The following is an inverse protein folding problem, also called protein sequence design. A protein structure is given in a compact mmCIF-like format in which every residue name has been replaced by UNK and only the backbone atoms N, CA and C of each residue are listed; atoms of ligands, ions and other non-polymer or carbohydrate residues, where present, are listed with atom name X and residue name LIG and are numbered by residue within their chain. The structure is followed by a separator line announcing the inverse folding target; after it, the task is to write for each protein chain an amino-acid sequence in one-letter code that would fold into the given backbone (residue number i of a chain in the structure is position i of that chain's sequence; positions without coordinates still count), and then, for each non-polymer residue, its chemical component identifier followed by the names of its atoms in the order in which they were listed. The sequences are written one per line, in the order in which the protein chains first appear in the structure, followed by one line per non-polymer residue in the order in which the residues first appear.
data_IF_353902253554
#
_entry.id   IF_353902253554
#
_cell.length_a   1.000
_cell.length_b   1.000
_cell.length_c   1.000
_cell.angle_alpha   90.00
_cell.angle_beta   90.00
_cell.angle_gamma   90.00
#
_symmetry.space_group_name_H-M   'P 1'
#
loop_
_entity.id
_entity.type
_entity.pdbx_description
1 polymer ?
#
# COMPACT_ATOMS: atom_id res chain seq x y z
N UNK A 1 -25.23 -9.59 1.23
CA UNK A 1 -23.42 -8.56 0.65
C UNK A 1 -22.45 -9.45 1.96
N UNK A 2 -22.73 -9.97 3.48
CA UNK A 2 -21.61 -10.43 3.91
C UNK A 2 -20.88 -11.76 3.49
N UNK A 3 -21.36 -12.56 2.02
CA UNK A 3 -20.67 -14.05 2.55
C UNK A 3 -19.88 -13.49 1.42
N UNK A 4 -19.51 -12.52 0.68
CA UNK A 4 -18.65 -11.93 -0.88
C UNK A 4 -17.37 -11.70 -0.22
N UNK A 5 -16.86 -11.99 1.09
CA UNK A 5 -15.63 -11.21 1.73
C UNK A 5 -14.98 -12.24 2.19
N UNK A 6 -15.78 -13.55 2.77
CA UNK A 6 -14.87 -14.79 3.17
C UNK A 6 -13.47 -14.45 1.84
N UNK A 7 -12.41 -14.37 2.93
CA UNK A 7 -11.12 -14.59 2.36
C UNK A 7 -10.47 -13.33 2.07
N UNK A 8 -11.54 -11.93 1.69
CA UNK A 8 -10.69 -10.86 1.16
C UNK A 8 -10.11 -9.75 2.00
N UNK A 9 -8.99 -9.47 2.43
CA UNK A 9 -8.35 -8.46 3.48
C UNK A 9 -7.99 -7.03 2.69
N UNK A 10 -9.08 -6.02 2.82
CA UNK A 10 -8.90 -4.79 2.60
C UNK A 10 -7.86 -3.86 3.73
N UNK A 11 -6.92 -3.56 3.08
CA UNK A 11 -5.82 -2.12 3.56
C UNK A 11 -6.07 -1.04 2.74
N UNK A 12 -5.99 -0.46 3.88
CA UNK A 12 -6.49 1.24 3.92
C UNK A 12 -5.12 1.68 3.68
N UNK A 13 -4.04 2.52 2.85
CA UNK A 13 -3.25 2.94 3.20
C UNK A 13 -3.21 4.55 3.09
N UNK A 14 -3.66 5.28 4.03
CA UNK A 14 -4.20 6.83 3.86
C UNK A 14 -3.35 7.57 3.21
N UNK A 15 -2.12 7.66 3.23
CA UNK A 15 -0.88 8.51 2.08
C UNK A 15 -0.37 7.61 0.96
N UNK A 16 -0.46 8.27 0.10
CA UNK A 16 0.58 7.98 -1.53
C UNK A 16 2.14 7.96 -0.98
N UNK A 17 2.71 6.58 -2.22
CA UNK A 17 3.92 6.97 -2.06
C UNK A 17 4.82 8.43 -2.01
N UNK A 18 6.17 8.70 -1.51
CA UNK A 18 6.79 9.82 -1.32
C UNK A 18 7.29 9.86 -2.90
N UNK A 19 7.23 11.41 -3.30
CA UNK A 19 7.53 11.63 -4.91
C UNK A 19 8.94 11.29 -5.07
N UNK A 20 9.73 10.96 -3.79
CA UNK A 20 11.23 10.28 -4.00
C UNK A 20 11.29 9.46 -4.61
N UNK A 21 10.28 8.55 -4.55
CA UNK A 21 9.72 6.75 -5.20
C UNK A 21 9.79 7.15 -6.56
N UNK A 22 9.70 8.32 -7.00
CA UNK A 22 9.16 8.69 -8.74
C UNK A 22 10.75 8.17 -9.29
N UNK A 23 10.41 7.44 -10.49
CA UNK A 23 11.08 7.41 -11.60
C UNK A 23 12.09 8.54 -12.08
N UNK A 24 11.37 9.36 -12.16
CA UNK A 24 11.84 10.93 -12.71
C UNK A 24 12.41 11.66 -11.74
N UNK A 25 12.37 11.47 -10.21
CA UNK A 25 12.95 12.14 -8.76
C UNK A 25 14.61 12.06 -9.17
N UNK A 26 14.61 13.68 -9.08
CA UNK A 26 16.10 13.73 -8.89
C UNK A 26 16.51 13.75 -7.40
N UNK A 27 16.45 13.15 -6.37
CA UNK A 27 16.49 13.16 -4.88
C UNK A 27 17.77 12.50 -4.94
N UNK A 28 19.00 12.65 -4.17
CA UNK A 28 19.85 11.70 -4.01
C UNK A 28 19.37 10.07 -3.35
N UNK A 29 20.06 8.89 -3.59
CA UNK A 29 19.95 7.62 -2.69
C UNK A 29 19.26 7.85 -1.52
N UNK A 30 20.51 8.45 -0.55
CA UNK A 30 20.06 8.75 0.51
C UNK A 30 18.89 9.34 1.13
N UNK A 31 18.17 10.51 0.15
CA UNK A 31 17.05 10.91 0.34
C UNK A 31 15.96 10.46 0.01
N UNK A 32 16.23 9.52 -0.97
CA UNK A 32 15.32 8.03 -1.23
C UNK A 32 15.21 7.08 -0.37
N UNK A 33 15.75 6.76 0.15
CA UNK A 33 16.26 5.90 1.32
C UNK A 33 15.68 6.15 2.35
N UNK A 34 16.06 7.55 2.67
CA UNK A 34 15.00 8.12 4.17
C UNK A 34 13.40 8.11 4.09
N UNK A 35 12.99 9.09 2.69
CA UNK A 35 11.74 8.75 2.68
C UNK A 35 10.77 7.68 2.63
N UNK A 36 11.57 6.19 1.81
CA UNK A 36 11.04 5.16 1.62
C UNK A 36 10.97 4.43 2.67
N UNK A 37 12.27 4.01 4.11
CA UNK A 37 12.00 3.86 5.51
C UNK A 37 10.60 3.85 5.93
N UNK A 38 10.28 5.33 6.02
CA UNK A 38 9.29 5.96 6.56
C UNK A 38 7.85 5.65 6.19
N UNK A 39 7.61 5.70 4.96
CA UNK A 39 6.71 4.96 4.03
C UNK A 39 6.58 3.56 4.17
N UNK A 40 7.12 3.05 3.89
CA UNK A 40 7.75 1.34 4.34
C UNK A 40 6.83 0.93 5.55
N UNK A 41 7.30 1.92 6.51
CA UNK A 41 7.15 1.65 8.01
C UNK A 41 5.61 1.73 8.48
N UNK A 42 5.18 2.35 7.61
CA UNK A 42 3.99 3.12 7.78
C UNK A 42 2.97 2.40 7.28
N UNK A 43 2.99 1.99 6.14
CA UNK A 43 2.69 0.95 5.35
C UNK A 43 2.48 -0.73 5.89
N UNK A 44 3.70 -0.85 6.25
CA UNK A 44 3.59 -2.08 7.29
C UNK A 44 2.78 -2.12 8.51
N UNK A 45 2.99 -1.12 9.49
CA UNK A 45 1.76 -1.12 10.35
C UNK A 45 0.30 -0.86 10.30
N UNK A 46 -0.17 -0.69 8.75
CA UNK A 46 -1.01 -0.54 8.39
C UNK A 46 -1.77 -1.80 8.10
N UNK A 47 -0.81 -2.81 7.18
CA UNK A 47 -0.92 -4.14 6.99
C UNK A 47 -1.28 -4.57 8.21
N UNK A 48 -0.28 -4.69 9.37
CA UNK A 48 -0.42 -5.47 10.41
C UNK A 48 -1.87 -5.28 11.14
N UNK A 49 -2.20 -3.97 11.21
CA UNK A 49 -3.56 -3.55 11.89
C UNK A 49 -4.68 -4.11 10.77
N UNK A 50 -4.68 -4.13 9.93
CA UNK A 50 -5.60 -4.93 8.76
C UNK A 50 -5.55 -6.42 9.22
N UNK A 51 -4.76 -7.12 9.11
CA UNK A 51 -4.44 -8.34 9.97
C UNK A 51 -5.03 -8.42 11.01
N UNK A 52 -4.49 -8.00 12.21
CA UNK A 52 -5.03 -8.01 13.42
C UNK A 52 -6.58 -7.74 13.48
N UNK A 53 -7.18 -6.79 12.65
CA UNK A 53 -8.62 -6.80 12.91
C UNK A 53 -9.63 -7.70 12.24
N UNK A 54 -8.78 -8.40 11.27
CA UNK A 54 -8.71 -9.34 9.97
C UNK A 54 -9.57 -10.77 11.45
N UNK A 55 -7.92 -11.08 11.71
CA UNK A 55 -7.92 -12.24 12.84
C UNK A 55 -9.25 -12.21 13.97
N UNK A 56 -9.14 -11.00 14.97
CA UNK A 56 -10.69 -10.49 15.66
C UNK A 56 -11.61 -11.04 14.89
N UNK A 57 -11.87 -11.08 13.95
CA UNK A 57 -13.16 -11.24 13.23
C UNK A 57 -13.29 -12.61 13.03
N UNK A 58 -12.28 -13.59 13.11
CA UNK A 58 -12.13 -14.88 12.91
C UNK A 58 -11.51 -15.14 11.51
N UNK A 59 -10.92 -14.13 10.42
CA UNK A 59 -10.72 -15.06 9.45
C UNK A 59 -9.09 -15.00 9.64
N UNK A 60 -8.84 -16.49 9.20
CA UNK A 60 -7.83 -17.43 8.50
C UNK A 60 -7.03 -16.68 7.37
N UNK A 61 -5.67 -16.57 7.18
CA UNK A 61 -5.03 -16.11 5.94
C UNK A 61 -4.14 -17.27 5.93
N UNK A 62 -4.39 -18.18 5.02
CA UNK A 62 -3.38 -19.44 4.14
C UNK A 62 -2.88 -18.48 3.11
N UNK A 63 -1.72 -17.45 2.85
CA UNK A 63 -1.77 -16.40 2.08
C UNK A 63 -0.59 -17.17 1.30
N UNK A 64 -1.15 -17.92 0.09
CA UNK A 64 -0.19 -19.24 -0.74
C UNK A 64 -0.36 -18.69 -1.74
N UNK A 65 -1.17 -18.16 -2.38
CA UNK A 65 -1.18 -17.23 -3.57
C UNK A 65 -2.47 -15.83 -3.22
N UNK A 66 -1.32 -15.29 -3.01
CA UNK A 66 -2.49 -13.72 -3.07
C UNK A 66 -2.86 -13.10 -4.12
N UNK A 67 -4.01 -13.13 -4.40
CA UNK A 67 -4.04 -11.89 -5.46
C UNK A 67 -4.24 -10.60 -5.41
N UNK A 68 -3.71 -9.54 -5.59
CA UNK A 68 -3.53 -8.24 -4.79
C UNK A 68 -4.38 -7.51 -6.08
N UNK A 69 -5.49 -7.01 -5.15
CA UNK A 69 -5.37 -5.20 -6.27
C UNK A 69 -5.34 -4.05 -5.96
N UNK A 70 -4.92 -3.21 -6.09
CA UNK A 70 -4.79 -2.23 -6.00
C UNK A 70 -5.74 -1.10 -6.24
N UNK A 71 -5.75 -0.27 -5.29
CA UNK A 71 -6.54 0.92 -6.18
C UNK A 71 -5.94 2.09 -5.28
N UNK A 72 -5.66 2.93 -6.29
CA UNK A 72 -5.25 4.34 -5.93
C UNK A 72 -6.20 5.61 -5.94
N UNK A 73 -5.97 6.43 -4.92
CA UNK A 73 -6.90 7.70 -4.77
C UNK A 73 -6.38 9.01 -4.69
N UNK A 74 -5.89 9.21 -5.97
CA UNK A 74 -5.24 10.41 -6.05
C UNK A 74 -6.48 11.82 -5.45
N UNK A 75 -5.65 12.87 -4.25
CA UNK A 75 -6.36 13.71 -3.76
C UNK A 75 -6.07 15.42 -4.74
N UNK A 76 -5.40 14.79 -6.27
CA UNK A 76 -5.51 15.75 -6.87
C UNK A 76 -5.14 15.20 -8.59
N UNK A 77 -5.64 15.45 -9.53
CA UNK A 77 -5.82 15.01 -10.95
C UNK A 77 -4.72 15.11 -11.67
N UNK A 78 -3.43 14.87 -11.04
CA UNK A 78 -1.88 14.90 -11.78
C UNK A 78 -1.46 14.14 -13.57
N UNK A 79 -1.55 14.52 -14.53
CA UNK A 79 -1.18 13.60 -15.10
C UNK A 79 0.02 12.43 -15.07
N UNK A 80 1.07 12.77 -13.99
CA UNK A 80 2.06 11.93 -13.64
C UNK A 80 2.27 10.72 -12.69
N UNK A 81 1.37 10.74 -12.02
CA UNK A 81 0.82 10.17 -10.37
C UNK A 81 0.53 8.75 -10.84
N UNK A 82 0.18 8.24 -12.08
CA UNK A 82 -0.42 6.84 -12.17
C UNK A 82 1.13 5.91 -12.23
N UNK A 83 1.93 6.24 -13.58
CA UNK A 83 3.18 5.54 -13.36
C UNK A 83 4.24 5.67 -12.50
N UNK A 84 4.37 6.53 -11.56
CA UNK A 84 5.19 6.16 -10.31
C UNK A 84 4.59 5.29 -9.17
N UNK A 85 3.85 4.62 -9.42
CA UNK A 85 2.94 3.48 -8.46
C UNK A 85 3.60 2.43 -8.56
N UNK A 86 3.61 2.09 -10.47
CA UNK A 86 3.67 0.97 -10.88
C UNK A 86 4.75 0.23 -11.08
N UNK A 87 6.06 1.35 -11.28
CA UNK A 87 7.61 1.03 -11.53
C UNK A 87 8.09 0.59 -10.19
N UNK A 88 7.94 -0.69 -10.08
CA UNK A 88 8.96 -1.54 -9.62
C UNK A 88 9.36 -2.97 -9.91
#
# INVERSE_FOLDING_TARGET
MSEMLKGKMRVEIPFLPPVEYSPNSRCSWAEKHKAGEVYHDAAFYCCVDARNRGYRKGLSFPFVKAKLNLTVVFAELRLRDVDNLIAS
#
